data_IF_822232041868
#
_entry.id   IF_822232041868
#
_cell.length_a   1.000
_cell.length_b   1.000
_cell.length_c   1.000
_cell.angle_alpha   90.00
_cell.angle_beta   90.00
_cell.angle_gamma   90.00
#
_symmetry.space_group_name_H-M   'P 1'
#
loop_
_entity.id
_entity.type
_entity.pdbx_description
1 polymer ?
#
# COMPACT_ATOMS: atom_id res chain seq x y z
N UNK A 1 -8.39 -22.24 7.97
CA UNK A 1 -8.56 -20.62 7.67
C UNK A 1 -10.23 -20.85 7.19
N UNK A 2 -10.80 -19.72 7.87
CA UNK A 2 -12.12 -19.01 7.40
C UNK A 2 -12.18 -18.05 6.72
N UNK A 3 -13.42 -17.87 5.76
CA UNK A 3 -13.54 -16.27 5.40
C UNK A 3 -14.89 -16.30 5.96
N UNK A 4 -15.47 -15.23 6.94
CA UNK A 4 -16.56 -15.05 7.21
C UNK A 4 -17.31 -13.78 6.61
N UNK A 5 -18.27 -13.43 6.58
CA UNK A 5 -18.54 -11.68 6.41
C UNK A 5 -19.19 -11.62 8.27
N UNK A 6 -18.26 -9.89 8.49
CA UNK A 6 -18.23 -9.51 9.30
C UNK A 6 -19.59 -8.52 9.88
N UNK A 7 -19.62 -8.01 8.59
CA UNK A 7 -20.77 -6.48 8.28
C UNK A 7 -20.81 -6.62 6.95
N UNK A 8 -21.90 -7.42 6.39
CA UNK A 8 -22.33 -7.25 4.98
C UNK A 8 -22.78 -6.16 4.51
N UNK A 9 -23.25 -4.93 5.61
CA UNK A 9 -23.37 -4.11 4.81
C UNK A 9 -22.65 -3.41 4.77
N UNK A 10 -21.66 -2.94 5.09
CA UNK A 10 -19.94 -2.60 4.95
C UNK A 10 -19.26 -3.34 3.70
N UNK A 11 -19.93 -4.48 3.58
CA UNK A 11 -19.20 -5.85 2.74
C UNK A 11 -17.85 -5.76 3.35
N UNK A 12 -17.61 -6.07 4.61
CA UNK A 12 -16.25 -6.67 5.38
C UNK A 12 -16.47 -7.92 5.92
N UNK A 13 -15.13 -8.81 5.41
CA UNK A 13 -14.68 -9.82 5.38
C UNK A 13 -13.79 -10.12 6.55
N UNK A 14 -13.81 -11.35 7.24
CA UNK A 14 -12.19 -11.54 8.05
C UNK A 14 -11.72 -12.86 7.20
N UNK A 15 -10.49 -12.76 7.16
CA UNK A 15 -9.77 -13.80 6.64
C UNK A 15 -8.54 -14.02 7.83
N UNK A 16 -8.85 -15.40 8.82
CA UNK A 16 -8.22 -15.55 10.28
C UNK A 16 -7.66 -17.10 10.04
N UNK A 17 -6.36 -16.89 10.56
CA UNK A 17 -5.28 -17.89 11.51
C UNK A 17 -6.00 -18.37 12.17
N UNK A 18 -6.68 -17.63 13.52
CA UNK A 18 -7.01 -17.96 14.48
C UNK A 18 -7.37 -16.71 15.78
N UNK A 19 -8.10 -16.85 16.72
CA UNK A 19 -8.85 -15.54 17.80
C UNK A 19 -8.10 -14.49 17.63
N UNK A 20 -6.71 -14.87 18.08
CA UNK A 20 -5.84 -13.35 18.05
C UNK A 20 -5.00 -13.09 16.70
N UNK A 21 -4.99 -13.84 15.71
CA UNK A 21 -4.63 -13.57 14.29
C UNK A 21 -5.81 -13.21 12.97
N UNK A 22 -5.41 -12.25 12.75
CA UNK A 22 -6.55 -12.00 11.61
C UNK A 22 -6.43 -11.07 10.88
N UNK A 23 -6.89 -10.79 9.58
CA UNK A 23 -6.74 -9.55 8.44
C UNK A 23 -8.39 -9.40 8.73
N UNK A 24 -9.12 -8.01 9.13
CA UNK A 24 -10.50 -7.84 8.19
C UNK A 24 -10.13 -6.82 6.76
N UNK A 25 -11.04 -7.35 5.54
CA UNK A 25 -10.65 -6.88 4.48
C UNK A 25 -11.97 -6.55 3.63
N UNK A 26 -12.26 -5.46 2.89
CA UNK A 26 -13.48 -4.58 2.03
C UNK A 26 -12.80 -4.73 0.23
N UNK A 27 -13.39 -5.93 -0.32
CA UNK A 27 -13.17 -6.18 -1.74
C UNK A 27 -13.81 -5.43 -2.71
N UNK A 28 -15.15 -4.44 -1.51
CA UNK A 28 -15.86 -3.55 -2.25
C UNK A 28 -15.33 -2.13 -2.48
N UNK A 29 -14.19 -1.93 -1.83
CA UNK A 29 -13.41 -0.80 -1.96
C UNK A 29 -12.28 -1.05 -1.24
N UNK A 30 -11.66 -1.09 -2.93
CA UNK A 30 -10.18 -0.91 -3.14
C UNK A 30 -9.40 -2.33 -2.52
N UNK A 31 -10.35 -3.45 -2.10
CA UNK A 31 -9.75 -4.43 -2.10
C UNK A 31 -8.77 -4.69 -0.45
N UNK A 32 -9.68 -3.21 0.34
CA UNK A 32 -8.75 -2.84 1.16
C UNK A 32 -8.52 -4.04 2.52
N UNK A 33 -7.55 -3.63 2.95
CA UNK A 33 -7.14 -4.73 3.99
C UNK A 33 -7.22 -3.51 5.38
N UNK A 34 -9.02 -3.61 5.98
CA UNK A 34 -8.99 -2.39 6.88
C UNK A 34 -8.31 -2.56 8.54
N UNK A 35 -8.38 -3.86 8.67
CA UNK A 35 -7.24 -4.20 9.84
C UNK A 35 -6.53 -5.31 10.05
N UNK A 36 -5.69 -5.53 11.13
CA UNK A 36 -4.77 -6.56 11.00
C UNK A 36 -4.74 -6.58 12.54
N UNK A 37 -4.90 -8.17 12.70
CA UNK A 37 -4.42 -8.43 14.13
C UNK A 37 -3.59 -9.39 14.39
N UNK A 38 -2.39 -8.78 15.23
CA UNK A 38 -1.23 -9.66 15.62
C UNK A 38 -0.96 -10.02 16.70
N UNK A 39 -1.10 -11.50 17.43
CA UNK A 39 -1.49 -11.55 19.02
C UNK A 39 -2.41 -10.93 20.08
N UNK A 40 -3.87 -10.77 18.86
CA UNK A 40 -4.66 -9.86 19.72
C UNK A 40 -4.89 -8.60 19.66
N UNK A 41 -3.35 -7.84 19.52
CA UNK A 41 -3.15 -6.72 18.83
C UNK A 41 -3.33 -5.85 17.68
N UNK A 42 -4.16 -4.47 17.68
CA UNK A 42 -4.14 -4.21 16.57
C UNK A 42 -3.23 -3.01 16.14
N UNK A 43 -2.96 -4.06 14.86
CA UNK A 43 -1.69 -3.59 14.04
C UNK A 43 -1.68 -2.06 12.94
N UNK A 44 -2.59 -2.28 12.42
CA UNK A 44 -3.06 -0.90 11.33
C UNK A 44 -4.50 0.36 12.19
N UNK A 45 -3.39 1.20 11.74
CA UNK A 45 -4.57 2.43 11.95
C UNK A 45 -5.74 2.40 11.05
N UNK A 46 -7.39 2.61 11.56
CA UNK A 46 -8.17 2.51 10.73
C UNK A 46 -9.17 3.90 11.11
N UNK A 47 -9.14 4.89 10.00
CA UNK A 47 -10.25 5.87 10.55
C UNK A 47 -11.76 5.48 9.65
N UNK A 48 -12.49 4.52 10.80
CA UNK A 48 -13.84 4.10 9.92
C UNK A 48 -14.84 5.00 9.54
N UNK A 49 -14.65 6.07 10.06
CA UNK A 49 -15.86 7.45 9.84
C UNK A 49 -15.36 8.31 8.54
N UNK A 50 -14.34 8.09 8.01
CA UNK A 50 -13.47 8.39 6.42
C UNK A 50 -13.81 7.42 5.73
N UNK A 51 -13.99 5.97 6.20
CA UNK A 51 -14.42 4.85 5.08
C UNK A 51 -15.26 4.69 4.82
N UNK A 52 -16.97 5.01 5.44
CA UNK A 52 -18.17 4.94 5.34
C UNK A 52 -17.94 6.25 4.59
N UNK A 53 -17.40 7.16 4.44
CA UNK A 53 -17.77 8.56 3.98
C UNK A 53 -17.01 8.33 2.54
N UNK A 54 -17.66 8.32 1.25
CA UNK A 54 -17.13 7.51 -0.16
C UNK A 54 -16.77 8.81 -0.93
N UNK A 55 -16.95 10.37 -0.55
CA UNK A 55 -16.15 11.31 -0.96
C UNK A 55 -15.15 11.70 -0.50
N UNK A 56 -14.51 11.34 0.13
CA UNK A 56 -13.60 10.95 1.24
C UNK A 56 -12.62 10.01 0.89
N UNK A 57 -11.25 10.41 0.41
CA UNK A 57 -10.20 9.44 0.37
C UNK A 57 -10.04 8.49 1.99
N UNK A 58 -9.36 7.13 1.88
CA UNK A 58 -9.61 6.36 2.79
C UNK A 58 -7.80 6.70 3.51
N UNK A 59 -8.35 6.69 4.96
CA UNK A 59 -7.38 7.35 5.93
C UNK A 59 -7.30 5.61 6.70
N UNK A 60 -5.96 4.91 6.59
CA UNK A 60 -6.10 3.46 7.13
C UNK A 60 -6.07 2.28 6.51
N UNK A 61 -5.78 1.23 7.23
CA UNK A 61 -5.65 0.29 6.25
C UNK A 61 -4.31 -0.28 5.75
N UNK A 62 -4.83 -0.69 4.48
CA UNK A 62 -3.25 -0.73 3.45
C UNK A 62 -4.35 -0.82 2.08
N UNK A 63 -4.05 0.68 1.52
CA UNK A 63 -4.33 0.64 0.29
C UNK A 63 -3.61 0.14 -1.33
N UNK A 64 -3.72 -0.25 -1.74
CA UNK A 64 -3.57 -0.45 -2.65
C UNK A 64 -3.06 0.71 -4.04
N UNK A 65 -1.56 0.79 -4.28
CA UNK A 65 -1.50 2.19 -5.46
C UNK A 65 -1.48 1.57 -6.88
N UNK A 66 -2.12 1.73 -7.51
CA UNK A 66 -2.21 1.02 -8.76
C UNK A 66 -2.85 2.19 -10.00
N UNK A 67 -2.25 2.32 -11.08
CA UNK A 67 -1.45 2.19 -11.92
C UNK A 67 -0.27 3.07 -11.46
N UNK A 68 -0.38 3.74 -10.37
CA UNK A 68 0.55 5.20 -10.00
C UNK A 68 1.18 4.94 -8.70
N UNK A 69 1.93 5.47 -8.45
CA UNK A 69 2.48 6.09 -6.95
C UNK A 69 2.31 7.44 -6.87
N UNK A 70 1.38 8.53 -5.85
CA UNK A 70 1.60 9.56 -5.53
C UNK A 70 0.66 10.28 -7.00
N UNK A 71 1.13 11.75 -7.46
CA UNK A 71 0.37 12.33 -8.53
C UNK A 71 1.61 12.27 -9.81
N UNK A 72 0.72 12.63 -10.66
CA UNK A 72 0.84 12.98 -12.07
C UNK A 72 0.72 14.77 -12.32
N UNK A 73 1.92 15.60 -12.33
CA UNK A 73 2.29 16.92 -12.61
C UNK A 73 1.91 17.04 -14.09
N UNK A 74 1.18 16.74 -14.62
CA UNK A 74 0.26 16.82 -16.29
C UNK A 74 -0.61 17.68 -16.25
N UNK A 75 -1.11 18.83 -17.17
CA UNK A 75 -2.52 19.31 -17.69
C UNK A 75 -3.68 18.74 -18.09
N UNK A 76 -3.03 17.17 -18.52
CA UNK A 76 -4.01 16.33 -18.74
C UNK A 76 -3.88 15.08 -18.80
N UNK A 77 -4.84 13.87 -19.44
CA UNK A 77 -4.60 12.50 -19.09
C UNK A 77 -3.41 12.20 -20.14
N UNK A 78 -2.39 11.51 -18.85
CA UNK A 78 -1.38 10.95 -19.52
C UNK A 78 -1.56 10.10 -21.17
N UNK A 79 -2.86 9.25 -21.62
CA UNK A 79 -3.17 8.58 -22.75
C UNK A 79 -3.99 9.48 -23.94
N UNK A 80 -3.86 10.84 -23.45
CA UNK A 80 -4.59 11.68 -24.40
C UNK A 80 -5.84 12.13 -24.31
N UNK A 81 -6.22 13.13 -25.04
CA UNK A 81 -7.68 14.21 -24.95
C UNK A 81 -8.88 12.50 -24.05
N UNK A 82 -8.80 11.52 -25.29
CA UNK A 82 -10.49 10.72 -25.19
C UNK A 82 -10.05 10.28 -23.24
N UNK A 83 -8.96 10.21 -22.37
CA UNK A 83 -8.72 9.38 -21.04
C UNK A 83 -8.87 10.50 -20.13
N UNK A 84 -9.60 10.14 -19.44
CA UNK A 84 -9.04 10.73 -17.54
C UNK A 84 -8.14 10.75 -17.08
N UNK A 85 -7.92 11.89 -16.49
CA UNK A 85 -6.49 11.97 -15.82
C UNK A 85 -6.87 11.07 -14.71
N UNK A 86 -5.58 10.84 -14.14
CA UNK A 86 -5.87 9.85 -12.74
C UNK A 86 -5.80 10.90 -11.70
N UNK A 87 -6.56 10.37 -10.54
CA UNK A 87 -6.45 10.37 -9.09
C UNK A 87 -5.00 10.08 -8.54
N UNK A 88 -4.84 10.92 -7.48
CA UNK A 88 -3.76 10.46 -6.79
C UNK A 88 -3.53 9.01 -6.37
N UNK A 89 -2.61 8.46 -6.23
CA UNK A 89 -2.53 6.95 -6.62
C UNK A 89 -3.19 5.83 -7.49
N UNK A 90 -3.61 6.43 -8.72
CA UNK A 90 -4.37 5.50 -9.32
C UNK A 90 -5.99 5.54 -8.96
N UNK A 91 -6.73 4.06 -9.24
CA UNK A 91 -8.17 3.82 -9.42
C UNK A 91 -7.66 2.44 -8.70
N UNK A 92 -7.15 2.46 -8.55
CA UNK A 92 -7.36 0.23 -7.34
C UNK A 92 -7.88 0.57 -6.46
N UNK A 93 -7.24 1.14 -5.18
CA UNK A 93 -8.21 1.60 -3.98
C UNK A 93 -10.04 2.00 -4.09
N UNK A 94 -10.01 2.34 -4.83
CA UNK A 94 -11.33 3.08 -5.40
C UNK A 94 -12.44 1.91 -6.00
N UNK A 95 -11.96 0.89 -6.95
CA UNK A 95 -12.70 0.36 -7.26
C UNK A 95 -13.11 -1.15 -6.49
N UNK A 96 -13.87 -1.99 -6.91
CA UNK A 96 -14.37 -3.21 -6.14
C UNK A 96 -13.51 -4.55 -7.13
N UNK A 97 -13.04 -5.20 -6.24
CA UNK A 97 -11.66 -6.33 -6.15
C UNK A 97 -13.34 -7.58 -5.88
N UNK A 98 -12.50 -8.57 -6.52
CA UNK A 98 -12.81 -10.15 -6.72
C UNK A 98 -12.11 -10.77 -5.74
N UNK A 99 -12.61 -12.05 -4.26
CA UNK A 99 -11.68 -12.07 -4.14
C UNK A 99 -11.95 -13.76 -3.98
N UNK A 100 -11.20 -14.65 -3.53
CA UNK A 100 -10.93 -16.19 -3.33
C UNK A 100 -9.92 -16.22 -2.18
N UNK A 101 -10.70 -17.44 -1.81
CA UNK A 101 -9.68 -18.27 -0.73
C UNK A 101 -8.93 -19.43 -1.57
N UNK A 102 -7.77 -19.58 -1.38
CA UNK A 102 -6.70 -20.73 -1.24
C UNK A 102 -6.62 -21.35 -0.40
N UNK A 103 -7.69 -22.69 -0.01
CA UNK A 103 -7.34 -23.75 1.09
C UNK A 103 -6.22 -24.30 1.52
N UNK A 104 -5.59 -24.80 0.49
CA UNK A 104 -4.22 -25.69 -0.12
C UNK A 104 -3.33 -24.73 0.35
N UNK A 105 -3.57 -23.47 0.03
CA UNK A 105 -1.86 -22.11 0.37
C UNK A 105 -2.06 -21.97 1.56
N UNK A 106 -3.31 -21.85 2.42
CA UNK A 106 -3.68 -20.72 3.19
C UNK A 106 -3.34 -19.60 3.09
N UNK A 107 -4.17 -19.14 2.02
CA UNK A 107 -3.36 -17.75 1.70
C UNK A 107 -5.27 -17.04 0.82
N UNK A 108 -5.49 -15.84 0.82
CA UNK A 108 -6.26 -14.70 0.62
C UNK A 108 -6.02 -14.75 -0.73
N UNK A 109 -6.38 -14.73 -2.06
CA UNK A 109 -6.27 -13.74 -3.06
C UNK A 109 -7.24 -12.35 -3.53
N UNK A 110 -7.11 -11.31 -3.67
CA UNK A 110 -7.66 -10.16 -4.38
C UNK A 110 -6.81 -10.03 -5.79
N UNK A 111 -8.44 -9.28 -6.34
CA UNK A 111 -8.24 -9.84 -8.17
C UNK A 111 -8.84 -8.58 -8.46
N UNK A 112 -7.99 -7.60 -9.23
CA UNK A 112 -8.76 -6.71 -10.09
C UNK A 112 -8.32 -6.86 -11.73
N UNK A 113 -9.49 -6.71 -12.17
CA UNK A 113 -9.38 -6.96 -13.54
C UNK A 113 -9.40 -5.48 -14.63
N UNK A 114 -8.89 -5.25 -15.80
CA UNK A 114 -9.42 -4.29 -16.74
C UNK A 114 -11.24 -4.46 -16.81
N UNK A 115 -11.76 -3.49 -16.80
CA UNK A 115 -13.23 -3.34 -17.03
C UNK A 115 -13.32 -1.56 -17.62
N UNK A 116 -14.19 -1.77 -18.09
CA UNK A 116 -15.06 -0.11 -18.81
C UNK A 116 -14.59 0.60 -18.12
N UNK A 117 -14.42 0.95 -17.21
CA UNK A 117 -14.20 1.91 -15.59
C UNK A 117 -12.39 2.17 -15.74
N UNK A 118 -11.92 1.33 -16.11
CA UNK A 118 -10.48 1.31 -16.25
C UNK A 118 -10.29 1.86 -17.04
N UNK A 119 -10.32 1.34 -18.18
CA UNK A 119 -10.43 1.97 -19.52
C UNK A 119 -10.61 3.64 -19.94
N UNK A 120 -11.74 4.44 -19.49
CA UNK A 120 -11.48 5.31 -19.26
C UNK A 120 -10.05 6.30 -18.86
N UNK A 121 -9.65 5.56 -18.05
CA UNK A 121 -7.99 6.25 -17.40
C UNK A 121 -6.80 5.60 -17.92
N UNK A 122 -7.01 4.53 -18.67
CA UNK A 122 -5.67 3.17 -18.60
C UNK A 122 -6.03 2.48 -19.98
N UNK A 123 -5.21 2.38 -20.91
CA UNK A 123 -5.99 1.62 -21.83
C UNK A 123 -5.83 0.16 -21.95
N UNK A 124 -4.95 -0.34 -21.15
CA UNK A 124 -4.30 -1.75 -21.03
C UNK A 124 -5.30 -2.86 -20.41
N UNK A 125 -5.30 -3.69 -21.10
CA UNK A 125 -5.99 -5.09 -20.39
C UNK A 125 -5.04 -6.06 -19.32
N UNK A 126 -5.65 -5.69 -18.36
CA UNK A 126 -4.51 -6.16 -17.19
C UNK A 126 -5.46 -7.42 -16.48
N UNK A 127 -4.80 -7.61 -15.21
CA UNK A 127 -5.14 -8.61 -13.92
C UNK A 127 -4.46 -8.26 -12.89
N UNK A 128 -4.72 -7.43 -11.97
CA UNK A 128 -3.69 -7.26 -10.89
C UNK A 128 -4.08 -8.17 -10.19
N UNK A 129 -3.09 -9.15 -9.03
CA UNK A 129 -3.65 -10.23 -7.94
C UNK A 129 -2.86 -10.29 -6.89
N UNK A 130 -3.15 -9.86 -5.85
CA UNK A 130 -2.59 -10.13 -4.97
C UNK A 130 -2.77 -11.13 -3.79
N UNK A 131 -1.71 -12.10 -3.56
CA UNK A 131 -1.95 -13.01 -2.42
C UNK A 131 -1.54 -13.12 -1.26
N UNK A 132 -2.36 -12.83 -0.03
CA UNK A 132 -2.09 -12.52 1.04
C UNK A 132 -2.23 -13.82 1.67
N UNK A 133 -0.65 -14.00 2.60
CA UNK A 133 -0.78 -15.59 3.60
C UNK A 133 -0.23 -14.65 5.29
N UNK A 134 -1.09 -14.87 5.86
CA UNK A 134 -0.89 -14.42 6.86
C UNK A 134 -0.74 -15.46 8.05
N UNK A 135 0.62 -15.02 8.90
CA UNK A 135 1.23 -15.87 9.49
C UNK A 135 1.20 -15.14 11.04
N UNK A 136 1.49 -15.81 12.25
CA UNK A 136 1.49 -15.40 13.54
C UNK A 136 2.79 -14.36 13.29
N UNK A 137 2.29 -13.06 13.56
CA UNK A 137 3.24 -11.67 13.81
C UNK A 137 3.77 -11.46 11.63
N UNK A 138 3.06 -12.08 10.91
CA UNK A 138 3.41 -11.77 9.86
C UNK A 138 2.71 -11.60 9.08
N UNK A 139 2.60 -10.56 7.45
CA UNK A 139 1.05 -10.78 6.35
C UNK A 139 2.34 -10.36 5.41
N UNK A 140 2.21 -11.44 4.20
CA UNK A 140 3.01 -11.58 3.15
C UNK A 140 1.91 -11.28 2.02
N UNK A 141 2.69 -10.66 1.11
CA UNK A 141 2.09 -10.19 0.07
C UNK A 141 3.02 -10.72 -1.42
N UNK A 142 1.89 -11.68 -2.05
CA UNK A 142 2.91 -12.25 -3.90
C UNK A 142 1.68 -10.96 -4.66
N UNK A 143 2.28 -10.17 -4.89
CA UNK A 143 1.60 -9.47 -6.04
C UNK A 143 1.97 -9.78 -7.42
N UNK A 144 1.04 -10.26 -8.50
CA UNK A 144 1.37 -10.76 -9.73
C UNK A 144 0.51 -9.40 -10.57
N UNK A 145 1.26 -8.51 -11.12
CA UNK A 145 0.80 -7.94 -12.61
C UNK A 145 0.96 -8.66 -13.59
N UNK A 146 -0.26 -8.71 -14.44
CA UNK A 146 -0.47 -9.13 -15.52
C UNK A 146 -0.92 -8.12 -16.82
N UNK A 147 -0.06 -8.19 -17.97
CA UNK A 147 0.15 -7.79 -19.18
C UNK A 147 -0.96 -8.36 -19.85
N UNK A 148 -2.40 -8.01 -20.56
CA UNK A 148 -2.65 -8.71 -21.07
C UNK A 148 -3.43 -7.74 -22.23
N UNK A 149 -2.64 -6.99 -23.09
CA UNK A 149 -2.70 -6.19 -23.90
C UNK A 149 -1.57 -6.44 -25.06
N UNK A 150 -2.17 -6.51 -25.90
CA UNK A 150 -0.76 -6.27 -27.67
C UNK A 150 0.29 -5.81 -27.38
N UNK A 151 0.11 -4.97 -26.50
CA UNK A 151 1.68 -3.35 -26.24
C UNK A 151 2.12 -3.82 -24.67
N UNK A 152 3.21 -3.35 -24.91
CA UNK A 152 4.15 -2.74 -23.09
C UNK A 152 3.25 -1.51 -22.44
N UNK A 153 2.88 -1.97 -21.67
CA UNK A 153 2.17 -1.65 -20.18
C UNK A 153 3.38 -1.00 -19.19
N UNK A 154 2.51 0.26 -19.12
CA UNK A 154 3.48 1.24 -18.07
C UNK A 154 3.31 1.29 -16.69
N UNK A 155 3.59 0.59 -15.68
CA UNK A 155 2.99 0.59 -14.23
C UNK A 155 4.38 1.20 -13.17
N UNK A 156 3.08 1.58 -12.00
CA UNK A 156 3.71 1.55 -10.91
C UNK A 156 2.78 0.82 -9.79
N UNK A 157 3.26 0.76 -8.67
CA UNK A 157 2.66 -0.06 -7.80
C UNK A 157 3.47 0.25 -6.55
N UNK A 158 2.35 0.17 -5.26
CA UNK A 158 2.54 0.66 -4.17
C UNK A 158 1.74 0.17 -3.41
N UNK A 159 1.95 -0.26 -1.97
CA UNK A 159 1.52 -0.46 -1.11
C UNK A 159 1.01 0.58 0.50
N UNK A 160 0.20 1.47 0.82
CA UNK A 160 0.18 2.48 1.82
C UNK A 160 0.04 1.99 3.03
N UNK A 161 0.23 0.94 3.75
CA UNK A 161 0.11 0.47 5.47
C UNK A 161 0.17 1.93 6.59
N UNK A 162 -1.19 1.61 6.86
CA UNK A 162 -1.07 2.60 8.30
C UNK A 162 -0.94 1.78 9.33
N UNK A 163 -0.01 2.10 9.99
CA UNK A 163 -0.15 1.88 11.84
C UNK A 163 0.09 2.49 12.34
N UNK A 164 -0.84 2.10 13.46
CA UNK A 164 -1.01 1.96 15.22
C UNK A 164 -0.11 2.40 15.40
N UNK A 165 0.30 3.91 16.09
CA UNK A 165 1.28 3.74 16.94
C UNK A 165 0.85 4.73 18.73
N UNK A 166 1.26 4.50 19.57
CA UNK A 166 1.38 5.13 20.95
C UNK A 166 1.10 6.79 20.55
N UNK A 167 2.52 7.27 20.41
CA UNK A 167 2.34 8.93 19.69
C UNK A 167 3.86 8.67 18.98
N UNK A 168 3.70 10.21 18.86
CA UNK A 168 5.12 10.01 17.58
C UNK A 168 6.56 10.49 18.48
N UNK A 169 6.13 10.78 19.61
CA UNK A 169 7.68 11.03 20.30
C UNK A 169 7.89 9.45 20.83
N UNK A 170 7.74 8.68 20.89
CA UNK A 170 7.83 7.01 21.09
C UNK A 170 8.24 5.88 20.10
N UNK A 171 8.66 7.00 18.85
CA UNK A 171 8.65 6.47 17.56
C UNK A 171 10.05 6.74 17.75
N UNK A 172 11.25 5.22 16.57
CA UNK A 172 12.56 4.98 16.08
C UNK A 172 12.46 4.42 15.04
N UNK A 173 12.53 5.56 14.13
CA UNK A 173 13.24 4.64 12.68
C UNK A 173 14.75 3.97 12.70
N UNK A 174 14.46 3.06 12.34
CA UNK A 174 15.66 2.25 12.08
C UNK A 174 16.12 1.77 10.40
N UNK A 175 17.34 1.60 10.29
CA UNK A 175 17.99 1.68 8.98
C UNK A 175 17.94 2.36 7.79
N UNK A 176 16.94 3.54 8.45
CA UNK A 176 16.99 4.62 6.90
C UNK A 176 18.37 4.88 6.29
N UNK A 177 18.01 5.23 5.16
CA UNK A 177 19.25 6.30 4.52
C UNK A 177 19.37 7.85 4.79
N UNK A 178 20.53 7.78 4.74
CA UNK A 178 21.04 9.31 5.09
C UNK A 178 20.37 10.42 5.00
N UNK A 179 20.13 10.32 3.13
CA UNK A 179 19.08 11.50 2.59
C UNK A 179 17.57 10.93 2.07
N UNK A 180 16.89 11.33 2.18
CA UNK A 180 15.31 11.47 1.94
C UNK A 180 14.87 12.60 0.72
N UNK A 181 13.72 12.74 0.09
CA UNK A 181 13.36 13.51 -0.84
C UNK A 181 11.81 13.92 -0.06
N UNK A 182 12.15 15.34 0.66
CA UNK A 182 10.48 15.93 0.96
C UNK A 182 9.77 15.89 -0.19
N UNK A 183 9.13 14.92 0.06
CA UNK A 183 7.83 15.36 -1.24
C UNK A 183 6.92 16.38 -1.29
N UNK A 184 6.87 17.30 0.05
CA UNK A 184 6.49 18.73 -0.03
C UNK A 184 6.50 19.72 -0.25
N UNK A 185 8.08 19.74 -0.70
CA UNK A 185 8.73 21.01 -1.96
C UNK A 185 9.96 20.08 -2.93
N UNK A 186 9.68 18.97 -2.90
CA UNK A 186 10.65 18.56 -3.80
C UNK A 186 12.14 18.40 -3.37
N UNK A 187 12.65 18.59 -2.37
CA UNK A 187 14.20 18.90 -1.98
C UNK A 187 14.48 17.59 -0.98
N UNK A 188 16.58 17.47 -2.04
CA UNK A 188 16.70 16.24 -1.01
C UNK A 188 17.21 16.36 0.21
N UNK A 189 16.94 16.18 1.39
CA UNK A 189 17.15 16.25 2.75
C UNK A 189 17.80 15.35 3.62
N UNK A 190 18.49 15.60 4.93
CA UNK A 190 18.89 14.74 5.68
C UNK A 190 17.94 13.78 6.46
N UNK A 191 17.78 12.58 5.98
CA UNK A 191 16.35 11.82 6.55
C UNK A 191 16.51 12.09 8.26
N UNK A 192 17.57 11.94 9.13
CA UNK A 192 17.46 12.31 10.44
C UNK A 192 16.42 13.66 11.11
N UNK A 193 17.02 14.80 10.26
CA UNK A 193 16.76 16.14 10.45
C UNK A 193 15.01 15.89 10.25
N UNK A 194 14.27 15.66 9.11
CA UNK A 194 13.34 15.37 8.44
C UNK A 194 12.25 14.52 9.54
N UNK A 195 13.00 13.88 9.77
CA UNK A 195 12.02 12.83 10.72
C UNK A 195 11.66 13.82 12.11
N UNK A 196 12.86 14.66 12.66
CA UNK A 196 12.04 15.43 14.06
C UNK A 196 11.02 16.08 13.76
N UNK A 197 10.57 16.01 12.13
CA UNK A 197 9.34 17.18 12.08
C UNK A 197 7.96 16.23 11.97
N UNK A 198 8.27 14.81 12.68
CA UNK A 198 7.15 14.03 11.85
C UNK A 198 5.82 14.32 13.03
N UNK A 199 5.78 15.47 14.23
CA UNK A 199 4.61 15.92 14.52
C UNK A 199 4.32 17.03 14.23
N UNK A 200 4.79 17.20 13.10
CA UNK A 200 4.23 18.45 12.17
C UNK A 200 3.73 17.40 11.02
N UNK A 201 3.69 16.33 10.36
CA UNK A 201 3.62 15.72 9.29
C UNK A 201 4.38 16.06 8.50
N UNK A 202 4.87 14.98 8.19
CA UNK A 202 6.00 14.68 7.17
C UNK A 202 5.62 13.59 5.81
N UNK A 203 6.67 13.63 4.35
CA UNK A 203 6.06 12.84 3.36
C UNK A 203 7.31 12.97 2.85
N UNK A 204 8.22 11.70 2.97
CA UNK A 204 9.75 11.27 2.73
C UNK A 204 9.76 9.98 1.94
N UNK A 205 10.04 10.45 0.72
CA UNK A 205 10.76 9.29 -0.31
C UNK A 205 12.01 9.07 -0.20
N UNK A 206 12.33 7.84 0.30
CA UNK A 206 13.55 7.55 0.07
C UNK A 206 13.97 6.00 -0.60
N UNK A 207 15.48 5.80 -1.00
CA UNK A 207 15.98 4.78 -1.83
C UNK A 207 16.39 3.56 -0.64
N UNK A 208 15.89 2.56 -0.42
CA UNK A 208 16.17 1.77 0.73
C UNK A 208 17.07 0.47 0.30
N UNK A 209 17.45 -0.31 0.83
CA UNK A 209 17.55 -1.78 0.78
C UNK A 209 16.65 -3.04 0.74
N UNK A 210 15.60 -2.39 0.07
CA UNK A 210 14.32 -3.74 0.09
C UNK A 210 13.77 -3.54 1.58
N UNK A 211 14.23 -2.25 2.70
CA UNK A 211 13.84 -2.57 4.01
C UNK A 211 13.41 -1.37 4.29
N UNK A 212 12.22 -1.11 5.08
CA UNK A 212 11.72 -0.03 6.35
C UNK A 212 11.05 -0.53 7.71
N UNK A 213 11.86 0.33 8.30
CA UNK A 213 11.03 0.03 9.62
C UNK A 213 11.22 1.10 10.95
N UNK A 214 10.22 0.78 12.35
CA UNK A 214 9.92 1.79 13.05
C UNK A 214 10.15 0.54 14.28
N UNK A 215 10.62 0.90 15.42
CA UNK A 215 10.17 0.95 17.14
C UNK A 215 9.16 2.05 17.52
N UNK A 216 8.07 1.32 18.58
CA UNK A 216 7.27 1.93 19.32
C UNK A 216 7.55 1.47 20.39
N UNK A 217 8.46 2.32 21.13
CA UNK A 217 8.90 2.29 22.52
C UNK A 217 7.97 1.93 23.69
N UNK A 218 6.89 2.55 23.37
CA UNK A 218 5.84 2.25 24.33
C UNK A 218 4.97 1.20 24.58
N UNK A 219 4.67 0.62 22.67
CA UNK A 219 4.10 -0.33 22.69
C UNK A 219 5.09 -1.70 23.05
N UNK A 220 6.08 -0.92 22.81
CA UNK A 220 7.61 -2.46 23.04
C UNK A 220 7.50 -3.51 21.24
N UNK A 221 7.24 -2.77 20.47
CA UNK A 221 6.61 -3.46 19.22
C UNK A 221 7.87 -2.69 18.02
N UNK A 222 8.25 -3.68 17.39
CA UNK A 222 8.89 -3.04 16.21
C UNK A 222 8.58 -3.57 14.81
N UNK A 223 7.56 -2.71 13.90
CA UNK A 223 6.98 -3.04 12.56
C UNK A 223 8.51 -3.02 11.54
N UNK A 224 8.54 -3.99 10.65
CA UNK A 224 9.44 -4.18 9.65
C UNK A 224 8.40 -4.94 8.61
N UNK A 225 9.05 -3.78 7.54
CA UNK A 225 8.10 -4.09 6.11
C UNK A 225 9.80 -4.38 5.06
N UNK A 226 9.64 -5.58 4.81
CA UNK A 226 10.31 -5.89 3.93
C UNK A 226 9.82 -5.78 2.09
N UNK A 227 10.14 -5.58 1.25
CA UNK A 227 10.06 -5.02 0.00
C UNK A 227 11.46 -4.98 -1.06
N UNK A 228 10.95 -6.19 -1.59
CA UNK A 228 12.62 -6.13 -2.26
C UNK A 228 12.79 -5.39 -3.63
N UNK A 229 13.60 -5.14 -4.60
CA UNK A 229 13.49 -4.57 -5.68
C UNK A 229 12.57 -5.75 -6.70
N UNK A 230 12.24 -5.02 -7.61
CA UNK A 230 12.18 -3.25 -7.65
C UNK A 230 10.73 -2.15 -7.38
N UNK A 231 10.57 -3.09 -5.70
CA UNK A 231 9.73 -2.72 -4.73
C UNK A 231 10.25 -1.85 -3.64
N UNK A 232 11.33 -1.29 -4.02
CA UNK A 232 12.48 -0.54 -3.16
C UNK A 232 12.79 0.12 -2.61
N UNK A 233 11.54 1.06 -2.77
CA UNK A 233 11.46 2.64 -2.59
C UNK A 233 10.09 2.58 -1.43
N UNK A 234 11.03 3.20 -0.35
CA UNK A 234 10.44 3.31 1.18
C UNK A 234 9.69 4.74 0.89
N UNK A 235 8.49 5.05 2.15
CA UNK A 235 7.88 6.19 2.00
C UNK A 235 7.48 6.31 3.27
N UNK A 236 7.75 7.05 4.18
CA UNK A 236 7.33 7.41 5.48
C UNK A 236 6.78 8.89 5.46
N UNK A 237 5.36 8.65 5.84
CA UNK A 237 4.32 9.62 5.58
C UNK A 237 3.86 9.41 7.24
N UNK A 238 3.34 10.70 7.56
CA UNK A 238 2.54 10.98 9.07
C UNK A 238 1.40 12.26 9.09
N UNK A 239 0.70 12.10 9.60
CA UNK A 239 -0.65 13.41 9.14
C UNK A 239 -2.22 13.50 10.83
N UNK A 240 -0.70 14.50 11.30
CA UNK A 240 -1.56 14.75 12.79
C UNK A 240 -2.32 15.47 13.01
N UNK A 241 -3.53 15.68 13.55
CA UNK A 241 -3.44 14.08 15.17
C UNK A 241 -3.58 13.23 14.98
N UNK A 242 -4.08 12.31 14.00
CA UNK A 242 -3.89 10.96 13.73
C UNK A 242 -2.68 10.29 14.45
N UNK A 243 -3.04 9.12 15.06
CA UNK A 243 -1.67 8.37 15.98
C UNK A 243 -1.67 7.47 15.50
N UNK A 244 -0.30 7.78 14.22
CA UNK A 244 -0.34 6.58 13.05
C UNK A 244 0.63 6.97 12.24
N UNK A 245 1.77 6.28 11.61
CA UNK A 245 2.72 6.44 10.79
C UNK A 245 2.64 5.45 9.63
N UNK A 246 2.73 6.18 8.28
CA UNK A 246 2.66 5.04 7.45
C UNK A 246 4.31 4.88 7.02
N UNK A 247 4.45 3.19 6.39
CA UNK A 247 5.44 3.23 5.86
C UNK A 247 5.17 2.35 4.42
N UNK A 248 5.69 2.85 3.11
CA UNK A 248 4.85 2.50 2.09
C UNK A 248 6.05 1.90 1.49
N UNK A 249 6.06 0.29 0.56
CA UNK A 249 6.59 0.09 -0.14
C UNK A 249 6.13 0.67 -1.40
N UNK A 250 6.86 1.43 -2.57
CA UNK A 250 6.37 1.80 -3.63
C UNK A 250 7.93 1.34 -4.37
N UNK A 251 7.48 0.64 -6.19
CA UNK A 251 8.11 0.83 -6.99
C UNK A 251 9.22 2.03 -7.63
N UNK A 252 8.03 2.97 -8.00
CA UNK A 252 8.49 4.17 -8.46
C UNK A 252 8.15 5.77 -7.94
N UNK A 253 8.89 6.39 -8.01
CA UNK A 253 8.18 8.00 -7.45
C UNK A 253 7.16 8.60 -8.01
N UNK A 254 7.00 9.51 -7.67
CA UNK A 254 5.69 9.98 -8.14
C UNK A 254 6.46 11.11 -9.66
N UNK A 255 5.05 10.89 -10.53
CA UNK A 255 5.52 11.05 -11.98
C UNK A 255 6.36 10.27 -13.02
N UNK A 256 6.99 8.95 -12.45
CA UNK A 256 7.48 7.82 -13.25
C UNK A 256 6.86 7.57 -14.28
N UNK A 257 5.53 7.30 -14.62
CA UNK A 257 5.16 7.08 -16.19
C UNK A 257 4.67 8.24 -16.77
N UNK A 258 5.17 9.45 -16.62
CA UNK A 258 5.72 10.68 -17.44
C UNK A 258 6.63 10.82 -17.95
N UNK A 259 8.22 10.96 -16.48
CA UNK A 259 9.50 10.96 -16.93
C UNK A 259 10.38 9.97 -17.22
N UNK A 260 9.66 8.86 -16.75
CA UNK A 260 10.33 7.17 -17.03
C UNK A 260 11.17 6.70 -16.38
N UNK A 261 11.31 7.68 -14.85
CA UNK A 261 12.06 7.75 -13.91
C UNK A 261 11.56 6.42 -12.97
N UNK A 262 11.95 5.34 -13.41
CA UNK A 262 11.97 3.59 -12.61
C UNK A 262 10.70 2.89 -12.91
N UNK A 263 10.13 3.66 -14.12
CA UNK A 263 8.81 2.84 -15.17
C UNK A 263 8.90 1.74 -14.69
N UNK A 264 8.05 0.76 -14.81
CA UNK A 264 7.96 -0.25 -15.18
C UNK A 264 7.23 -0.89 -16.77
N UNK A 265 7.84 -1.20 -17.27
CA UNK A 265 7.16 -1.65 -18.72
C UNK A 265 7.31 -3.33 -18.38
N UNK A 266 5.84 -3.71 -18.32
CA UNK A 266 5.45 -5.08 -18.76
C UNK A 266 5.57 -5.00 -20.53
N UNK A 267 6.32 -6.55 -20.96
CA UNK A 267 5.95 -6.55 -22.19
C UNK A 267 4.14 -7.47 -22.40
N UNK A 268 4.10 -7.08 -23.72
CA UNK A 268 2.45 -8.47 -24.19
C UNK A 268 2.98 -9.57 -23.37
N UNK A 269 1.66 -10.03 -22.80
CA UNK A 269 1.35 -11.67 -22.31
C UNK A 269 2.16 -11.91 -21.33
N UNK A 270 3.10 -11.08 -20.57
CA UNK A 270 4.09 -11.26 -19.79
C UNK A 270 3.45 -10.76 -18.07
N UNK A 271 4.05 -11.04 -16.93
CA UNK A 271 3.60 -10.52 -15.96
C UNK A 271 5.31 -9.58 -15.45
N UNK A 272 5.15 -8.94 -14.18
CA UNK A 272 5.76 -8.56 -13.06
C UNK A 272 5.06 -9.21 -12.10
N UNK A 273 6.10 -9.66 -11.22
CA UNK A 273 5.55 -10.27 -9.70
C UNK A 273 6.75 -9.15 -8.85
N UNK A 274 6.01 -9.13 -7.54
CA UNK A 274 6.65 -8.00 -6.51
C UNK A 274 6.29 -9.05 -5.01
N UNK A 275 6.76 -8.68 -4.08
CA UNK A 275 6.81 -9.35 -2.88
C UNK A 275 7.03 -8.57 -1.80
N UNK A 276 6.43 -8.72 -0.83
CA UNK A 276 6.18 -7.57 0.18
C UNK A 276 5.90 -8.52 1.44
N UNK A 277 6.53 -8.36 2.78
CA UNK A 277 5.78 -8.54 4.05
C UNK A 277 5.89 -7.40 4.83
N UNK A 278 5.04 -7.74 6.05
CA UNK A 278 5.41 -6.70 7.14
C UNK A 278 5.29 -7.78 8.59
N UNK A 279 6.42 -8.02 9.14
CA UNK A 279 6.71 -8.18 10.69
C UNK A 279 6.86 -7.71 11.80
N UNK A 280 6.36 -8.49 12.91
CA UNK A 280 5.96 -7.63 13.73
C UNK A 280 6.59 -8.25 15.38
N UNK A 281 7.85 -7.33 15.53
CA UNK A 281 8.39 -8.28 16.71
C UNK A 281 8.22 -7.45 17.88
N UNK A 282 7.83 -8.09 19.46
CA UNK A 282 7.71 -7.82 20.41
C UNK A 282 9.56 -7.24 20.99
N UNK A 283 9.70 -6.46 22.05
CA UNK A 283 10.79 -6.23 22.97
C UNK A 283 10.78 -5.72 24.06
N UNK A 284 11.55 -6.23 24.87
CA UNK A 284 11.65 -6.25 26.19
C UNK A 284 11.71 -4.51 26.82
#
# INVERSE_FOLDING_TARGET
MKVNSVDDKKGIYVFQLDAKNYIKFCPKRGGLITNWFADGKEILYFDEKRFIDKTKSIRGGIPILFPICGNLDIPNSLFGKNYKQFMQHGFARDLQWQHCLNYKKNSLSLILKDSEITKTFYPYNFELKIEISLKINCLKFKINIQNKSNIEMPVNFGLHPYFNISDFKNLEFIDNPLNCQNQKNNCLRNTVDELKNINNGIDLLMYTSGKSSFRDNFFKRQVTLMHPSPFDLGVIWSDPPRKMVCLEPWTSPRNSLVNGLRKILIPPNSSQILDASILINTFK
#
